data_IF_683872107958
#
_entry.id   IF_683872107958
#
_cell.length_a   1.000
_cell.length_b   1.000
_cell.length_c   1.000
_cell.angle_alpha   90.00
_cell.angle_beta   90.00
_cell.angle_gamma   90.00
#
_symmetry.space_group_name_H-M   'P 1'
#
loop_
_entity.id
_entity.type
_entity.pdbx_description
1 polymer ?
#
# COMPACT_ATOMS: atom_id res chain seq x y z
N UNK A 1 0.71 -11.37 -13.80
CA UNK A 1 0.39 -11.26 -14.55
C UNK A 1 1.07 -9.85 -15.40
N UNK A 2 1.73 -10.63 -16.87
CA UNK A 2 2.12 -9.60 -17.94
C UNK A 2 1.04 -9.57 -18.94
N UNK A 3 1.12 -7.78 -19.73
CA UNK A 3 0.05 -7.40 -20.53
C UNK A 3 0.05 -9.19 -21.78
N UNK A 4 1.46 -9.30 -21.73
CA UNK A 4 1.73 -10.90 -22.92
C UNK A 4 0.80 -12.17 -22.31
N UNK A 5 0.97 -12.29 -21.42
CA UNK A 5 0.13 -13.43 -20.27
C UNK A 5 -1.35 -13.14 -20.58
N UNK A 6 -2.18 -11.77 -21.32
CA UNK A 6 -3.47 -11.75 -21.22
C UNK A 6 -4.10 -11.73 -22.75
N UNK A 7 -2.81 -12.19 -23.95
CA UNK A 7 -4.04 -12.05 -24.85
C UNK A 7 -4.45 -10.77 -25.52
N UNK A 8 -4.04 -9.82 -24.86
CA UNK A 8 -4.60 -8.19 -24.98
C UNK A 8 -3.57 -7.55 -25.48
N UNK A 9 -3.88 -6.39 -26.25
CA UNK A 9 -3.09 -5.24 -27.09
C UNK A 9 -3.28 -4.14 -25.84
N UNK A 10 -2.25 -3.30 -25.78
CA UNK A 10 -2.06 -2.12 -24.87
C UNK A 10 -3.02 -1.20 -24.89
N UNK A 11 -3.85 -1.48 -26.39
CA UNK A 11 -4.68 -0.13 -26.49
C UNK A 11 -6.07 -0.86 -25.93
N UNK A 12 -6.26 -2.33 -26.41
CA UNK A 12 -7.55 -2.84 -25.56
C UNK A 12 -7.46 -2.74 -24.01
N UNK A 13 -6.32 -3.01 -23.23
CA UNK A 13 -6.25 -2.71 -22.25
C UNK A 13 -6.72 -1.35 -21.48
N UNK A 14 -6.30 -0.33 -22.26
CA UNK A 14 -6.67 0.94 -21.92
C UNK A 14 -8.31 0.95 -22.50
N UNK A 15 -8.70 0.63 -23.38
CA UNK A 15 -9.97 0.67 -23.63
C UNK A 15 -10.83 0.30 -22.43
N UNK A 16 -10.22 -1.41 -21.74
CA UNK A 16 -11.13 -1.68 -20.80
C UNK A 16 -11.16 -0.49 -19.65
N UNK A 17 -9.85 -0.19 -18.76
CA UNK A 17 -9.93 1.10 -18.08
C UNK A 17 -10.78 2.05 -18.48
N UNK A 18 -11.12 2.42 -19.68
CA UNK A 18 -11.70 3.69 -19.60
C UNK A 18 -12.98 3.46 -20.00
N UNK A 19 -13.23 2.50 -20.33
CA UNK A 19 -14.73 1.44 -19.88
C UNK A 19 -14.92 1.54 -18.91
N UNK A 20 -14.74 0.77 -17.93
CA UNK A 20 -15.14 0.21 -16.60
C UNK A 20 -14.59 0.77 -15.47
N UNK A 21 -13.62 2.21 -15.29
CA UNK A 21 -13.23 2.67 -14.61
C UNK A 21 -13.76 4.09 -14.23
N UNK A 22 -14.11 4.62 -13.39
CA UNK A 22 -13.95 6.27 -13.24
C UNK A 22 -13.06 6.89 -13.51
N UNK A 23 -12.81 7.79 -14.00
CA UNK A 23 -11.77 8.96 -14.29
C UNK A 23 -11.95 9.57 -13.52
N UNK A 24 -11.05 9.41 -12.39
CA UNK A 24 -11.09 10.70 -11.26
C UNK A 24 -9.72 11.41 -11.59
N UNK A 25 -8.85 10.85 -12.44
CA UNK A 25 -7.67 11.74 -12.68
C UNK A 25 -7.15 11.12 -13.98
N UNK A 26 -5.81 11.99 -14.99
CA UNK A 26 -5.60 11.44 -15.92
C UNK A 26 -4.33 10.41 -15.74
N UNK A 27 -4.21 9.73 -16.74
CA UNK A 27 -3.00 8.98 -16.71
C UNK A 27 -2.35 8.86 -18.06
N UNK A 28 -1.00 8.47 -17.40
CA UNK A 28 0.06 8.36 -18.58
C UNK A 28 0.13 7.72 -19.85
N UNK A 29 0.14 7.91 -21.24
CA UNK A 29 -0.13 6.97 -21.82
C UNK A 29 0.74 6.07 -22.13
N UNK A 30 0.90 4.98 -21.49
CA UNK A 30 1.72 3.89 -21.25
C UNK A 30 1.21 2.83 -20.55
N UNK A 31 1.56 1.30 -20.52
CA UNK A 31 1.23 0.27 -19.86
C UNK A 31 2.39 -0.27 -18.90
N UNK A 32 2.30 0.75 -17.47
CA UNK A 32 3.46 -0.54 -16.71
C UNK A 32 3.19 -1.82 -16.37
N UNK A 33 3.84 -2.98 -17.41
CA UNK A 33 3.89 -4.13 -17.54
C UNK A 33 4.78 -4.97 -16.67
N UNK A 34 6.05 -3.99 -16.13
CA UNK A 34 6.83 -4.70 -14.76
C UNK A 34 7.05 -3.61 -14.36
N UNK A 35 8.21 -3.92 -13.18
CA UNK A 35 9.19 -2.70 -12.77
C UNK A 35 10.22 -3.62 -11.81
N UNK A 36 11.34 -2.88 -11.69
CA UNK A 36 12.42 -3.64 -10.76
C UNK A 36 13.60 -2.45 -10.22
N UNK A 37 13.57 -2.74 -8.94
CA UNK A 37 14.54 -1.47 -8.65
C UNK A 37 13.63 0.10 -8.77
N UNK A 38 14.74 1.00 -9.70
CA UNK A 38 13.92 2.58 -9.47
C UNK A 38 13.84 2.34 -11.34
N UNK A 39 13.32 1.34 -11.67
CA UNK A 39 12.78 1.32 -13.33
C UNK A 39 11.47 0.78 -13.19
N UNK A 40 10.54 1.45 -14.38
CA UNK A 40 9.39 0.74 -14.78
C UNK A 40 9.73 0.21 -16.11
N UNK A 41 8.69 -0.37 -16.59
CA UNK A 41 8.64 -0.63 -17.70
C UNK A 41 7.25 -1.20 -18.88
N UNK A 42 7.46 -0.41 -20.27
CA UNK A 42 6.10 -1.00 -20.82
C UNK A 42 6.25 -2.49 -21.26
N UNK A 43 5.11 -2.68 -21.75
CA UNK A 43 4.68 -3.58 -22.67
C UNK A 43 5.97 -3.94 -23.93
N UNK A 44 6.77 -3.16 -24.06
CA UNK A 44 7.70 -2.67 -24.93
C UNK A 44 9.20 -3.35 -24.60
N UNK A 45 9.17 -3.42 -23.30
CA UNK A 45 10.39 -3.13 -22.20
C UNK A 45 11.18 -1.89 -22.08
N UNK A 46 10.36 -1.07 -22.66
CA UNK A 46 11.15 0.74 -22.86
C UNK A 46 11.43 0.86 -21.48
N UNK A 47 12.30 1.49 -20.77
CA UNK A 47 12.18 1.58 -19.51
C UNK A 47 11.92 3.09 -18.80
N UNK A 48 10.80 3.66 -17.73
CA UNK A 48 11.09 4.72 -17.61
C UNK A 48 11.69 4.95 -16.06
N UNK A 49 12.41 5.77 -15.78
CA UNK A 49 13.08 6.02 -13.93
C UNK A 49 11.90 6.33 -13.33
N UNK A 50 11.43 5.31 -12.14
CA UNK A 50 10.09 5.96 -11.38
C UNK A 50 10.92 6.91 -9.79
N UNK A 51 11.04 8.39 -10.43
CA UNK A 51 10.98 9.18 -9.22
C UNK A 51 9.12 9.30 -8.66
N UNK A 52 8.43 8.45 -8.28
CA UNK A 52 7.10 8.67 -8.21
C UNK A 52 7.40 7.45 -7.10
N UNK A 53 7.89 6.13 -7.00
CA UNK A 53 7.95 4.74 -6.37
C UNK A 53 6.49 4.35 -5.37
N UNK A 54 5.63 4.29 -5.69
CA UNK A 54 3.76 4.63 -5.59
C UNK A 54 4.04 5.31 -4.60
N UNK A 55 4.49 6.62 -4.72
CA UNK A 55 4.18 8.11 -3.86
C UNK A 55 5.04 7.52 -2.34
N UNK A 56 6.14 7.10 -2.48
CA UNK A 56 7.43 6.69 -1.70
C UNK A 56 7.25 5.46 -0.85
N UNK A 57 6.01 4.38 -1.72
CA UNK A 57 6.00 3.48 -0.68
C UNK A 57 6.66 2.10 -1.37
N UNK A 58 7.69 2.45 -2.60
CA UNK A 58 8.15 1.45 -2.91
C UNK A 58 9.71 2.02 -2.59
N UNK A 59 10.25 2.46 -1.20
CA UNK A 59 11.35 3.04 -0.62
C UNK A 59 12.60 2.36 -0.92
N UNK A 60 12.21 0.90 -0.81
CA UNK A 60 13.36 0.01 -1.12
C UNK A 60 13.88 -0.04 -2.20
N UNK A 61 13.28 0.18 -3.73
CA UNK A 61 12.65 0.10 -4.78
C UNK A 61 11.93 -1.18 -5.18
N UNK A 62 11.61 -0.97 -6.51
CA UNK A 62 10.58 -1.93 -7.02
C UNK A 62 10.77 -3.58 -7.07
N UNK A 63 9.64 -4.31 -6.46
CA UNK A 63 10.18 -5.97 -6.82
C UNK A 63 11.00 -6.14 -5.77
N UNK A 64 11.53 -5.89 -4.69
CA UNK A 64 12.92 -5.96 -4.01
C UNK A 64 12.31 -7.39 -3.66
N UNK A 65 13.95 -8.05 -3.49
CA UNK A 65 13.69 -9.63 -3.69
C UNK A 65 13.29 -9.76 -1.95
N UNK A 66 13.69 -9.57 -1.22
CA UNK A 66 13.38 -10.12 0.26
C UNK A 66 12.10 -9.44 0.64
N UNK A 67 11.65 -8.31 -0.36
CA UNK A 67 10.52 -7.98 -0.02
C UNK A 67 9.41 -8.87 -0.41
N UNK A 68 9.34 -9.30 -1.74
CA UNK A 68 9.02 -10.24 -2.29
C UNK A 68 8.67 -11.70 -2.07
N UNK A 69 10.15 -11.87 -1.40
CA UNK A 69 10.00 -13.31 -0.85
C UNK A 69 9.25 -13.39 0.74
N UNK A 70 9.58 -12.20 1.21
CA UNK A 70 8.26 -12.07 2.62
C UNK A 70 7.28 -12.15 2.60
N UNK A 71 6.37 -11.05 1.45
CA UNK A 71 5.01 -11.62 1.27
C UNK A 71 4.77 -13.13 0.84
N UNK A 72 5.85 -13.93 -0.29
CA UNK A 72 5.31 -14.92 -0.28
C UNK A 72 5.12 -15.83 0.44
N UNK A 73 6.24 -15.74 1.23
CA UNK A 73 6.11 -16.65 2.53
C UNK A 73 5.29 -16.53 3.18
N UNK A 74 4.62 -15.35 3.62
CA UNK A 74 3.25 -14.88 4.63
C UNK A 74 2.40 -15.21 4.02
N UNK A 75 2.02 -14.98 2.37
CA UNK A 75 0.92 -15.33 1.72
C UNK A 75 0.41 -17.00 2.08
N UNK A 76 1.62 -17.79 2.11
CA UNK A 76 1.35 -19.53 1.87
C UNK A 76 1.35 -19.90 3.04
N UNK A 77 1.46 -18.72 4.40
CA UNK A 77 1.32 -19.38 5.33
C UNK A 77 0.08 -18.95 6.67
N UNK A 78 -0.42 -18.04 6.07
CA UNK A 78 -1.47 -16.74 6.62
C UNK A 78 -1.82 -15.65 5.95
N UNK A 79 -2.70 -15.49 5.42
CA UNK A 79 -2.62 -14.12 4.34
C UNK A 79 -3.93 -13.22 4.79
N UNK A 80 -4.75 -13.64 5.94
CA UNK A 80 -5.64 -12.90 6.42
C UNK A 80 -6.07 -13.43 7.84
N UNK A 81 -6.66 -13.02 9.17
CA UNK A 81 -6.93 -13.10 10.07
C UNK A 81 -7.97 -12.01 10.24
N UNK A 82 -9.09 -11.82 11.41
CA UNK A 82 -9.96 -11.34 11.82
C UNK A 82 -9.27 -10.86 12.96
N UNK A 83 -9.64 -9.43 13.52
CA UNK A 83 -8.49 -8.89 14.64
C UNK A 83 -8.33 -9.55 15.79
N UNK A 84 -9.33 -10.32 16.45
CA UNK A 84 -8.87 -11.25 17.73
C UNK A 84 -7.77 -12.12 17.78
N UNK A 85 -7.38 -13.12 16.75
CA UNK A 85 -6.39 -14.01 17.19
C UNK A 85 -4.88 -12.26 17.38
N UNK A 86 -4.08 -13.10 17.63
CA UNK A 86 -2.39 -12.22 17.89
C UNK A 86 -1.48 -12.72 16.80
N UNK A 87 -0.97 -12.17 15.67
CA UNK A 87 -0.21 -12.52 14.68
C UNK A 87 1.11 -11.88 14.93
N UNK A 88 1.66 -12.93 14.35
CA UNK A 88 3.26 -13.07 14.60
C UNK A 88 3.76 -11.62 14.14
N UNK A 89 3.85 -11.63 12.63
CA UNK A 89 3.94 -10.07 11.70
C UNK A 89 3.94 -8.85 12.39
N UNK A 90 2.31 -9.30 12.88
CA UNK A 90 1.68 -7.69 13.72
C UNK A 90 2.42 -7.11 14.78
N UNK A 91 2.34 -8.38 15.62
CA UNK A 91 3.25 -7.86 17.39
C UNK A 91 4.62 -7.48 16.75
N UNK A 92 5.43 -8.15 16.03
CA UNK A 92 6.91 -7.95 15.63
C UNK A 92 7.40 -6.68 14.77
N UNK A 93 6.65 -6.44 13.88
CA UNK A 93 6.22 -4.73 13.48
C UNK A 93 5.57 -3.85 14.57
N UNK A 94 4.75 -4.14 15.50
CA UNK A 94 4.60 -3.04 16.11
C UNK A 94 5.83 -2.59 17.31
N UNK A 95 6.08 -3.62 17.77
CA UNK A 95 7.71 -3.45 18.63
C UNK A 95 8.60 -2.92 17.82
N UNK A 96 9.01 -3.09 16.49
CA UNK A 96 10.25 -2.71 15.75
C UNK A 96 9.66 -1.15 15.83
N UNK A 97 8.17 -0.56 15.28
CA UNK A 97 8.19 0.55 14.98
C UNK A 97 7.99 1.32 15.99
N UNK A 98 7.49 0.96 17.14
CA UNK A 98 7.24 1.65 18.66
C UNK A 98 8.59 1.75 19.25
N UNK A 99 9.23 0.79 18.94
CA UNK A 99 11.36 1.08 19.70
C UNK A 99 11.44 1.85 19.37
N UNK A 100 11.57 2.01 17.52
CA UNK A 100 12.16 2.84 16.72
C UNK A 100 12.10 4.80 16.86
N UNK A 101 10.90 5.10 17.26
CA UNK A 101 10.19 6.01 17.28
C UNK A 101 10.24 6.31 18.41
N UNK A 102 10.49 5.65 19.28
CA UNK A 102 10.27 6.20 20.67
C UNK A 102 8.77 6.40 20.74
N UNK A 103 7.38 5.86 20.54
CA UNK A 103 6.20 5.43 20.83
C UNK A 103 6.10 4.59 21.68
N UNK A 104 4.69 4.71 22.66
CA UNK A 104 4.20 3.31 23.20
C UNK A 104 3.70 2.63 22.76
N UNK A 105 2.79 3.06 21.64
CA UNK A 105 1.40 1.73 21.18
C UNK A 105 1.34 2.53 19.41
N UNK A 106 0.90 1.59 18.74
CA UNK A 106 0.69 2.07 17.74
C UNK A 106 -0.49 0.71 17.10
N UNK A 107 -1.88 1.68 16.23
CA UNK A 107 -2.59 0.93 15.63
C UNK A 107 -2.56 1.15 14.13
N UNK A 108 -2.68 0.09 13.79
CA UNK A 108 -3.13 -0.25 12.22
C UNK A 108 -4.12 -0.04 11.28
N UNK A 109 -4.26 0.71 10.27
CA UNK A 109 -5.17 0.96 9.17
C UNK A 109 -5.03 0.81 7.99
N UNK A 110 -5.78 0.43 7.36
CA UNK A 110 -5.04 -0.03 5.71
C UNK A 110 -4.59 1.16 4.36
N UNK A 111 -5.64 2.59 5.43
CA UNK A 111 -4.99 3.50 4.57
C UNK A 111 -4.72 4.32 5.03
N UNK A 112 -4.13 5.74 4.69
CA UNK A 112 -3.95 6.95 5.06
C UNK A 112 -5.10 7.64 5.65
N UNK A 113 -5.93 7.77 4.89
CA UNK A 113 -7.59 8.13 5.37
C UNK A 113 -7.86 7.71 6.38
N UNK A 114 -7.94 6.30 6.79
CA UNK A 114 -8.37 5.07 7.86
C UNK A 114 -7.59 6.08 9.07
N UNK A 115 -6.27 5.73 8.97
CA UNK A 115 -5.27 6.66 9.96
C UNK A 115 -5.50 8.01 10.50
N UNK A 116 -6.22 9.05 10.00
CA UNK A 116 -6.26 10.17 9.87
C UNK A 116 -8.05 10.27 10.61
N UNK A 117 -8.51 9.38 10.28
CA UNK A 117 -10.49 9.10 10.88
C UNK A 117 -9.71 8.49 11.96
N UNK A 118 -9.31 7.86 12.28
CA UNK A 118 -8.84 7.20 13.40
C UNK A 118 -8.15 8.12 14.43
N UNK A 119 -7.14 8.74 14.43
CA UNK A 119 -6.77 10.17 14.70
C UNK A 119 -7.31 10.65 15.11
N UNK A 120 -8.22 11.42 14.56
CA UNK A 120 -9.39 12.54 15.10
C UNK A 120 -10.33 11.72 16.01
N UNK A 121 -10.96 10.44 15.69
CA UNK A 121 -11.79 10.00 16.65
C UNK A 121 -11.34 9.76 17.82
N UNK A 122 -9.72 9.27 17.78
CA UNK A 122 -9.25 9.11 19.12
C UNK A 122 -8.63 10.18 19.89
N UNK A 123 -8.52 11.35 19.25
CA UNK A 123 -8.32 12.88 19.89
C UNK A 123 -9.89 13.65 20.93
N UNK A 124 -10.83 13.19 20.05
CA UNK A 124 -12.13 13.53 20.03
C UNK A 124 -12.45 12.95 21.48
N UNK A 125 -12.17 11.52 21.28
CA UNK A 125 -12.71 10.93 22.93
C UNK A 125 -11.70 11.65 23.98
N UNK A 126 -10.57 11.17 23.33
CA UNK A 126 -9.55 11.37 24.77
C UNK A 126 -9.57 13.07 25.10
N UNK A 127 -10.41 13.78 24.21
CA UNK A 127 -10.71 15.52 24.77
C UNK A 127 -11.82 15.30 25.60
N UNK A 128 -12.87 14.77 24.73
CA UNK A 128 -14.15 14.26 26.07
C UNK A 128 -13.80 13.88 27.12
N UNK A 129 -13.30 13.27 27.65
CA UNK A 129 -12.61 11.86 28.47
C UNK A 129 -12.47 12.73 29.71
N UNK A 130 -11.29 13.65 29.19
CA UNK A 130 -10.07 14.30 29.87
C UNK A 130 -10.81 15.53 30.50
N UNK A 131 -11.39 15.90 29.45
CA UNK A 131 -11.59 17.79 29.73
C UNK A 131 -13.18 18.23 29.58
N UNK A 132 -13.79 17.17 29.15
CA UNK A 132 -15.33 16.91 29.32
C UNK A 132 -16.30 17.19 27.98
N UNK A 133 -17.46 16.86 27.99
CA UNK A 133 -18.42 16.48 26.50
C UNK A 133 -18.29 17.75 25.39
N UNK A 134 -17.89 18.99 26.24
CA UNK A 134 -17.71 19.86 24.81
C UNK A 134 -16.26 20.33 24.19
N UNK A 135 -15.37 19.50 24.29
CA UNK A 135 -13.88 19.46 24.01
C UNK A 135 -13.88 18.61 23.24
N UNK A 136 -13.95 18.94 22.20
CA UNK A 136 -14.24 17.79 20.88
C UNK A 136 -13.62 18.74 19.50
#
# INVERSE_FOLDING_TARGET
MRLKDTGLTAEQLKGLVNKYMIETYERFDFVADRAKGNYMYDENDTPYLDFYAGIAVNSVGNCNDRVVKAVQDQAATIMQTFNYPYTVPQALLAEKICTTIGMDKIFYQNTGTEANEAMIKMARKYGVEKYGPHKY
#
